data_IF_510215597251
#
_entry.id   IF_510215597251
#
_cell.length_a   1.000
_cell.length_b   1.000
_cell.length_c   1.000
_cell.angle_alpha   90.00
_cell.angle_beta   90.00
_cell.angle_gamma   90.00
#
_symmetry.space_group_name_H-M   'P 1'
#
loop_
_entity.id
_entity.type
_entity.pdbx_description
1 polymer ?
#
# COMPACT_ATOMS: atom_id res chain seq x y z
N UNK A 1 -23.10 19.11 -15.42
CA UNK A 1 -21.90 19.37 -16.34
C UNK A 1 -22.05 20.89 -16.34
N UNK A 2 -21.36 21.53 -15.77
CA UNK A 2 -21.11 23.44 -15.89
C UNK A 2 -19.68 23.59 -16.52
N UNK A 3 -19.45 24.59 -17.45
CA UNK A 3 -18.47 24.90 -17.78
C UNK A 3 -17.74 26.11 -17.25
N UNK A 4 -16.24 25.76 -17.11
CA UNK A 4 -15.39 26.65 -16.38
C UNK A 4 -16.13 27.72 -16.05
N UNK A 5 -15.74 28.40 -15.34
CA UNK A 5 -16.03 29.74 -14.71
C UNK A 5 -17.57 29.97 -14.50
N UNK A 6 -18.53 29.18 -14.77
CA UNK A 6 -19.71 28.95 -14.24
C UNK A 6 -20.17 28.82 -12.80
N UNK A 7 -19.26 28.85 -11.80
CA UNK A 7 -19.13 29.19 -10.81
C UNK A 7 -19.89 27.73 -9.91
N UNK A 8 -18.94 26.46 -10.06
CA UNK A 8 -19.16 25.23 -9.78
C UNK A 8 -19.17 25.32 -8.29
N UNK A 9 -18.19 25.87 -7.49
CA UNK A 9 -17.79 25.87 -5.73
C UNK A 9 -19.30 26.67 -5.19
N UNK A 10 -19.54 27.63 -5.71
CA UNK A 10 -20.66 28.49 -5.16
C UNK A 10 -22.32 27.42 -5.29
N UNK A 11 -22.18 26.60 -6.79
CA UNK A 11 -23.32 25.94 -6.84
C UNK A 11 -23.77 24.72 -6.08
N UNK A 12 -21.98 24.39 -5.46
CA UNK A 12 -21.80 23.27 -4.11
C UNK A 12 -22.48 23.42 -2.83
N UNK A 13 -22.58 24.61 -2.64
CA UNK A 13 -23.08 25.41 -1.45
C UNK A 13 -24.36 24.32 -1.14
N UNK A 14 -25.42 24.94 -1.73
CA UNK A 14 -26.83 24.60 -2.04
C UNK A 14 -27.34 23.10 -1.90
N UNK A 15 -26.93 22.10 -2.74
CA UNK A 15 -27.24 21.27 -2.57
C UNK A 15 -26.52 20.17 -1.17
N UNK A 16 -25.04 21.11 -0.46
CA UNK A 16 -24.65 20.62 0.01
C UNK A 16 -24.90 21.11 2.17
N UNK A 17 -25.64 22.33 1.53
CA UNK A 17 -26.22 22.82 2.97
C UNK A 17 -27.23 21.60 3.18
N UNK A 18 -28.33 21.75 1.69
CA UNK A 18 -29.55 21.43 2.26
C UNK A 18 -29.66 19.66 2.37
N UNK A 19 -28.35 18.47 2.70
CA UNK A 19 -28.40 17.42 2.66
C UNK A 19 -27.70 17.44 4.30
N UNK A 20 -26.73 18.55 4.71
CA UNK A 20 -26.18 18.33 5.78
C UNK A 20 -27.30 19.05 7.21
N UNK A 21 -28.25 19.43 6.85
CA UNK A 21 -29.75 19.73 7.80
C UNK A 21 -30.09 18.40 7.91
N UNK A 22 -29.95 17.10 7.34
CA UNK A 22 -30.55 15.95 7.72
C UNK A 22 -29.91 15.38 9.14
N UNK A 23 -28.29 16.23 9.40
CA UNK A 23 -27.94 15.90 10.77
C UNK A 23 -26.41 15.14 10.10
N UNK A 24 -26.44 14.33 9.04
CA UNK A 24 -25.49 13.17 8.31
C UNK A 24 -24.42 14.61 7.63
N UNK A 25 -22.78 14.30 8.05
CA UNK A 25 -22.07 14.75 7.33
C UNK A 25 -22.15 14.47 5.95
N UNK A 26 -21.68 16.06 4.95
CA UNK A 26 -21.43 15.84 3.59
C UNK A 26 -20.03 16.22 3.45
N UNK A 27 -19.48 15.30 2.49
CA UNK A 27 -17.84 15.46 2.23
C UNK A 27 -18.01 16.14 0.69
N UNK A 28 -17.55 17.09 0.45
CA UNK A 28 -17.09 18.11 -0.84
C UNK A 28 -15.40 17.39 -0.96
N UNK A 29 -15.50 16.89 -1.98
CA UNK A 29 -14.06 16.10 -2.73
C UNK A 29 -13.59 17.63 -3.62
N UNK A 30 -12.04 17.99 -3.42
CA UNK A 30 -11.55 18.58 -4.36
C UNK A 30 -10.45 17.74 -5.03
N UNK A 31 -10.19 18.32 -5.67
CA UNK A 31 -8.43 17.77 -6.80
C UNK A 31 -7.40 18.08 -6.52
N UNK A 32 -7.31 18.98 -5.44
CA UNK A 32 -5.87 19.48 -4.52
C UNK A 32 -6.41 19.94 -3.16
N UNK A 33 -5.51 19.81 -2.12
CA UNK A 33 -5.44 20.66 -1.21
C UNK A 33 -5.39 22.07 -0.88
N UNK A 34 -4.73 23.11 -1.82
CA UNK A 34 -5.53 24.37 -1.64
C UNK A 34 -6.22 24.57 -2.18
N UNK A 35 -7.19 24.18 -3.34
CA UNK A 35 -8.41 24.17 -3.34
C UNK A 35 -9.27 23.86 -2.04
N UNK A 36 -9.22 22.79 -1.64
CA UNK A 36 -10.18 22.32 0.03
C UNK A 36 -10.18 23.26 1.37
N UNK A 37 -8.79 23.45 1.13
CA UNK A 37 -8.26 24.94 2.38
C UNK A 37 -8.56 25.90 2.04
N UNK A 38 -8.58 26.69 0.44
CA UNK A 38 -9.62 27.73 -0.07
C UNK A 38 -10.65 27.40 0.12
N UNK A 39 -11.59 27.07 0.21
CA UNK A 39 -12.92 26.78 0.11
C UNK A 39 -13.62 26.75 1.42
N UNK A 40 -12.75 25.80 2.15
CA UNK A 40 -13.20 25.92 3.69
C UNK A 40 -12.90 26.56 4.61
N UNK A 41 -11.96 27.10 4.59
CA UNK A 41 -11.09 28.79 5.13
C UNK A 41 -12.09 30.04 4.43
N UNK A 42 -12.14 30.26 3.09
CA UNK A 42 -12.54 31.38 2.79
C UNK A 42 -13.87 31.67 2.40
N UNK A 43 -14.72 32.13 1.51
CA UNK A 43 -15.74 33.00 1.56
C UNK A 43 -16.88 31.77 1.95
N UNK A 44 -16.42 30.67 1.10
CA UNK A 44 -17.43 29.55 1.18
C UNK A 44 -18.02 28.45 2.36
N UNK A 45 -16.36 28.28 3.29
CA UNK A 45 -16.89 28.36 4.54
C UNK A 45 -17.29 29.16 5.43
N UNK A 46 -16.92 30.66 5.17
CA UNK A 46 -18.07 31.26 5.90
C UNK A 46 -19.85 31.54 5.34
N UNK A 47 -19.89 31.24 4.67
CA UNK A 47 -21.73 31.00 4.03
C UNK A 47 -21.71 29.71 4.81
N UNK A 48 -21.36 28.63 5.26
CA UNK A 48 -22.03 27.54 5.78
C UNK A 48 -21.70 27.57 7.28
N UNK A 49 -21.16 28.67 7.56
CA UNK A 49 -21.14 28.75 9.10
C UNK A 49 -21.74 30.31 9.73
N UNK A 50 -22.22 31.03 8.61
CA UNK A 50 -23.07 32.13 8.68
C UNK A 50 -24.29 31.33 8.87
N UNK A 51 -24.49 30.29 8.16
CA UNK A 51 -25.97 29.37 8.23
C UNK A 51 -25.90 28.39 9.46
N UNK A 52 -25.38 28.48 10.00
CA UNK A 52 -25.02 27.72 11.51
C UNK A 52 -24.42 26.31 11.17
N UNK A 53 -23.82 26.10 10.48
CA UNK A 53 -23.40 24.77 10.09
C UNK A 53 -21.75 24.79 10.17
N UNK A 54 -21.17 23.80 10.63
CA UNK A 54 -19.89 23.55 11.08
C UNK A 54 -18.85 23.32 9.75
N UNK A 55 -17.81 23.53 9.52
CA UNK A 55 -17.09 23.07 8.26
C UNK A 55 -15.83 22.67 9.17
N UNK A 56 -14.94 21.66 8.35
CA UNK A 56 -14.03 20.80 8.82
C UNK A 56 -13.18 21.26 7.02
N UNK A 57 -11.82 20.55 7.65
CA UNK A 57 -10.47 20.71 6.81
C UNK A 57 -9.73 19.55 7.08
N UNK A 58 -9.61 18.65 6.01
CA UNK A 58 -9.08 17.62 6.29
C UNK A 58 -7.98 17.53 5.02
N UNK A 59 -6.52 17.54 5.49
CA UNK A 59 -5.51 17.53 4.45
C UNK A 59 -4.38 16.51 5.02
N UNK A 60 -3.50 16.78 4.37
CA UNK A 60 -2.16 15.96 4.99
C UNK A 60 -1.43 15.88 6.09
N UNK A 61 -1.32 17.83 6.00
CA UNK A 61 -0.94 18.32 6.85
C UNK A 61 -1.70 18.05 8.09
N UNK A 62 -2.70 17.75 8.64
CA UNK A 62 -3.40 17.74 9.50
C UNK A 62 -3.05 16.53 10.48
N UNK A 63 -2.99 16.84 11.68
CA UNK A 63 -2.62 15.69 12.65
C UNK A 63 -3.80 14.70 13.04
N UNK A 64 -3.97 13.68 13.55
CA UNK A 64 -5.09 13.23 13.99
C UNK A 64 -6.07 13.63 14.72
N UNK A 65 -5.55 14.65 15.64
CA UNK A 65 -6.95 15.04 16.18
C UNK A 65 -7.30 16.15 15.09
N UNK A 66 -7.05 16.70 14.86
CA UNK A 66 -7.19 17.65 14.05
C UNK A 66 -8.32 17.14 12.77
N UNK A 67 -7.64 15.95 12.85
CA UNK A 67 -8.79 15.22 11.32
C UNK A 67 -9.87 14.64 12.11
N UNK A 68 -10.05 14.00 13.26
CA UNK A 68 -11.11 13.64 14.20
C UNK A 68 -12.20 14.98 14.08
N UNK A 69 -11.83 16.07 14.68
CA UNK A 69 -12.60 17.44 14.58
C UNK A 69 -13.39 17.92 13.44
N UNK A 70 -12.78 17.64 12.18
CA UNK A 70 -13.25 17.71 10.65
C UNK A 70 -14.13 17.11 10.49
N UNK A 71 -14.13 15.60 10.88
CA UNK A 71 -14.73 14.53 10.37
C UNK A 71 -16.42 14.61 11.36
N UNK A 72 -15.72 15.38 12.42
CA UNK A 72 -17.32 15.59 13.58
C UNK A 72 -18.00 16.77 12.66
N UNK A 73 -17.48 17.72 11.88
CA UNK A 73 -18.38 18.81 11.20
C UNK A 73 -19.15 18.24 10.06
N UNK A 74 -20.70 19.13 10.02
CA UNK A 74 -21.19 18.98 9.36
C UNK A 74 -21.27 18.98 8.02
N UNK A 75 -20.06 19.63 7.51
CA UNK A 75 -19.55 19.65 6.14
C UNK A 75 -18.45 19.78 5.81
N UNK A 76 -17.44 17.94 5.49
CA UNK A 76 -15.78 18.21 5.20
C UNK A 76 -15.15 18.75 3.73
N UNK A 77 -14.55 19.08 3.57
CA UNK A 77 -13.64 19.41 2.77
C UNK A 77 -12.26 18.45 3.14
N UNK A 78 -12.15 17.98 1.75
CA UNK A 78 -11.23 17.19 1.65
C UNK A 78 -10.65 16.90 -0.06
N UNK A 79 -9.93 16.54 0.00
CA UNK A 79 -8.48 15.37 -1.93
C UNK A 79 -9.60 14.36 -1.34
N UNK A 80 -9.85 13.91 -2.60
CA UNK A 80 -10.33 11.61 -2.70
C UNK A 80 -8.87 10.77 -2.30
N UNK A 81 -7.63 11.77 -2.41
CA UNK A 81 -6.30 10.93 -1.81
C UNK A 81 -6.58 10.58 0.05
N UNK A 82 -7.05 11.87 0.23
CA UNK A 82 -6.87 11.95 1.83
C UNK A 82 -7.88 11.12 2.29
N UNK A 83 -9.25 11.28 1.81
CA UNK A 83 -10.23 10.38 2.27
C UNK A 83 -9.96 8.94 1.76
N UNK A 84 -9.56 8.47 0.93
CA UNK A 84 -9.25 6.87 0.47
C UNK A 84 -8.44 6.72 0.91
N UNK A 85 -6.92 7.56 1.41
CA UNK A 85 -5.89 6.77 2.47
C UNK A 85 -6.90 6.97 4.28
N UNK A 86 -7.13 7.91 4.80
CA UNK A 86 -8.26 7.56 5.58
C UNK A 86 -8.67 6.23 5.75
N UNK A 87 -9.77 6.25 4.76
CA UNK A 87 -10.91 5.37 5.23
C UNK A 87 -9.65 3.92 5.07
N UNK A 88 -8.54 3.53 4.43
CA UNK A 88 -7.31 2.38 4.44
C UNK A 88 -7.45 2.12 5.69
N UNK A 89 -6.50 3.67 5.97
CA UNK A 89 -6.46 3.17 7.81
C UNK A 89 -6.65 2.99 8.83
N UNK A 90 -8.32 3.52 8.66
CA UNK A 90 -9.19 3.44 9.59
C UNK A 90 -9.68 1.83 9.55
N UNK A 91 -9.69 0.82 8.24
CA UNK A 91 -9.82 -0.29 8.37
C UNK A 91 -9.11 -1.14 8.83
N UNK A 92 -7.60 -0.65 8.99
CA UNK A 92 -6.55 -1.40 9.62
C UNK A 92 -5.87 -0.94 10.64
N UNK A 93 -6.72 0.23 11.60
CA UNK A 93 -6.52 0.23 12.90
C UNK A 93 -7.67 -0.29 14.28
N UNK A 94 -6.79 -0.93 15.20
CA UNK A 94 -6.89 -1.86 16.28
C UNK A 94 -7.84 -0.94 17.41
N UNK A 95 -7.22 0.05 17.31
CA UNK A 95 -7.98 1.06 18.81
C UNK A 95 -9.48 1.71 17.84
N UNK A 96 -10.77 1.44 18.32
CA UNK A 96 -11.68 2.24 18.26
C UNK A 96 -11.39 3.90 18.23
N UNK A 97 -10.43 4.41 19.16
CA UNK A 97 -9.98 5.45 19.71
C UNK A 97 -9.71 6.43 18.57
N UNK A 98 -9.02 5.72 17.80
CA UNK A 98 -8.01 6.19 16.81
C UNK A 98 -8.89 6.47 15.48
N UNK A 99 -9.89 5.89 15.35
CA UNK A 99 -10.69 5.96 14.23
C UNK A 99 -10.98 7.27 13.67
N UNK A 100 -10.87 7.42 12.67
CA UNK A 100 -11.13 9.02 11.89
C UNK A 100 -13.11 8.95 11.79
N UNK A 101 -13.18 8.49 10.94
CA UNK A 101 -14.31 8.43 9.57
C UNK A 101 -15.63 6.96 10.80
N UNK A 102 -16.06 8.23 12.03
CA UNK A 102 -17.30 7.50 12.55
C UNK A 102 -18.48 7.44 12.01
N UNK A 103 -18.76 8.60 11.34
CA UNK A 103 -19.85 9.01 11.06
C UNK A 103 -20.21 7.91 9.71
N UNK A 104 -21.33 8.23 9.49
CA UNK A 104 -21.73 7.10 8.36
C UNK A 104 -21.48 7.86 6.44
N UNK A 105 -21.16 6.92 5.81
CA UNK A 105 -20.72 7.73 3.96
C UNK A 105 -21.94 8.03 4.06
N UNK A 106 -22.13 9.64 3.85
CA UNK A 106 -23.68 9.47 3.58
C UNK A 106 -24.09 10.11 1.84
N UNK A 107 -22.82 11.54 2.08
CA UNK A 107 -23.20 12.28 0.76
C UNK A 107 -22.02 12.77 0.56
N UNK A 108 -21.22 12.52 -0.93
CA UNK A 108 -19.90 12.91 -1.26
C UNK A 108 -20.61 13.92 -2.38
N UNK A 109 -19.54 15.36 -2.79
CA UNK A 109 -19.56 16.18 -3.97
C UNK A 109 -18.56 16.22 -4.89
N UNK A 110 -18.09 15.69 -5.63
CA UNK A 110 -16.99 15.61 -5.88
C UNK A 110 -16.69 16.79 -6.71
N UNK A 111 -15.71 17.19 -7.00
CA UNK A 111 -15.35 18.14 -8.28
C UNK A 111 -14.28 17.89 -9.11
N UNK A 112 -14.15 18.21 -9.96
CA UNK A 112 -13.68 17.70 -11.22
C UNK A 112 -13.92 16.00 -11.50
N UNK A 113 -15.26 15.90 -11.33
CA UNK A 113 -15.50 14.18 -11.03
C UNK A 113 -14.66 13.32 -12.21
N UNK A 114 -14.75 14.15 -13.57
CA UNK A 114 -13.87 13.42 -14.41
C UNK A 114 -12.69 13.16 -13.92
N UNK A 115 -11.79 14.30 -13.97
CA UNK A 115 -10.35 13.97 -13.03
C UNK A 115 -10.17 12.90 -12.10
N UNK A 116 -11.34 12.85 -11.15
CA UNK A 116 -10.71 12.10 -9.95
C UNK A 116 -11.38 10.62 -10.55
N UNK A 117 -12.49 10.31 -11.31
CA UNK A 117 -13.09 9.33 -11.00
C UNK A 117 -12.74 7.97 -12.63
N UNK A 118 -12.13 9.35 -13.50
CA UNK A 118 -11.99 8.49 -14.47
C UNK A 118 -10.21 8.96 -14.92
N UNK A 119 -9.74 9.90 -14.47
CA UNK A 119 -7.99 9.85 -14.97
C UNK A 119 -7.27 9.35 -13.98
N UNK A 120 -7.85 9.64 -12.48
CA UNK A 120 -6.69 9.36 -11.30
C UNK A 120 -7.34 7.82 -11.04
N UNK A 121 -8.70 7.46 -11.57
CA UNK A 121 -9.51 6.42 -11.16
C UNK A 121 -8.39 5.06 -11.59
N UNK A 122 -7.46 5.16 -12.39
CA UNK A 122 -6.87 4.13 -13.11
C UNK A 122 -6.15 3.41 -12.35
N UNK A 123 -5.19 4.21 -11.31
CA UNK A 123 -4.22 3.90 -10.19
C UNK A 123 -5.31 3.45 -9.09
N UNK A 124 -5.00 2.22 -8.33
CA UNK A 124 -5.50 2.13 -7.02
C UNK A 124 -4.53 2.67 -6.08
N UNK A 125 -5.41 3.15 -4.69
CA UNK A 125 -4.53 3.78 -3.52
C UNK A 125 -3.85 2.30 -2.69
N UNK A 126 -2.80 2.39 -2.20
CA UNK A 126 -2.04 1.26 -1.84
C UNK A 126 -1.86 1.75 -0.32
N UNK A 127 -1.68 1.28 0.65
CA UNK A 127 -0.61 1.42 1.93
C UNK A 127 0.37 0.27 2.09
N UNK A 128 1.55 0.42 1.21
CA UNK A 128 2.34 -0.26 1.64
C UNK A 128 3.27 -0.46 3.27
N UNK A 129 3.48 -1.47 3.76
CA UNK A 129 4.32 -1.48 4.75
C UNK A 129 5.55 -1.88 4.13
N UNK A 130 6.59 -1.05 4.73
CA UNK A 130 8.05 -1.45 4.64
C UNK A 130 7.78 -2.79 5.42
N UNK A 131 8.53 -4.12 4.92
CA UNK A 131 8.51 -5.33 5.77
C UNK A 131 9.53 -5.13 6.71
N UNK A 132 9.46 -4.90 7.85
CA UNK A 132 10.78 -5.44 8.56
C UNK A 132 11.55 -6.40 8.18
N UNK A 133 12.35 -6.56 7.46
CA UNK A 133 12.85 -8.02 6.86
C UNK A 133 14.21 -8.24 8.16
N UNK A 134 14.70 -9.03 8.81
CA UNK A 134 15.54 -9.31 9.09
C UNK A 134 16.58 -9.78 8.20
N UNK A 135 16.89 -8.47 7.49
CA UNK A 135 18.09 -8.65 5.96
C UNK A 135 19.01 -9.39 6.77
N UNK A 136 19.62 -9.51 8.27
CA UNK A 136 20.49 -10.21 9.01
C UNK A 136 20.42 -11.62 8.65
N UNK A 137 19.14 -12.24 8.71
CA UNK A 137 18.56 -13.42 8.58
C UNK A 137 19.15 -13.85 6.94
N UNK A 138 18.96 -13.37 5.83
CA UNK A 138 19.62 -13.41 4.56
C UNK A 138 20.75 -13.50 4.67
N UNK A 139 21.83 -12.57 5.21
CA UNK A 139 23.03 -12.46 5.34
C UNK A 139 23.67 -14.08 6.28
N UNK A 140 22.92 -13.98 7.58
CA UNK A 140 23.23 -15.28 8.24
C UNK A 140 23.22 -16.59 7.41
N UNK A 141 21.96 -16.74 6.35
CA UNK A 141 21.51 -18.44 6.16
C UNK A 141 22.60 -17.95 4.67
N UNK A 142 23.17 -17.08 4.06
CA UNK A 142 24.01 -16.77 2.96
C UNK A 142 25.31 -17.92 4.05
N UNK A 143 25.61 -17.34 5.24
CA UNK A 143 26.73 -17.65 5.61
C UNK A 143 26.87 -18.97 6.03
N UNK A 144 25.96 -19.24 6.16
CA UNK A 144 24.90 -20.76 6.85
C UNK A 144 25.18 -21.88 5.64
N UNK A 145 24.93 -21.76 4.70
CA UNK A 145 24.45 -22.31 3.24
C UNK A 145 26.51 -22.71 2.34
N UNK A 146 27.00 -21.23 2.68
CA UNK A 146 28.49 -21.68 2.24
C UNK A 146 29.25 -22.46 2.79
N UNK A 147 28.87 -23.06 3.93
CA UNK A 147 29.60 -23.91 5.02
C UNK A 147 28.88 -25.69 4.86
N UNK A 148 28.08 -25.60 4.11
CA UNK A 148 27.07 -26.82 3.74
C UNK A 148 27.41 -27.92 3.15
N UNK A 149 27.70 -29.04 2.94
CA UNK A 149 28.66 -30.23 2.19
C UNK A 149 27.01 -30.83 1.46
N UNK A 150 27.47 -31.78 0.54
CA UNK A 150 26.53 -32.20 0.37
C UNK A 150 25.35 -33.81 1.30
N UNK A 151 26.05 -34.08 2.12
CA UNK A 151 25.95 -34.77 3.16
C UNK A 151 24.33 -33.85 3.86
N UNK A 152 24.79 -32.42 4.11
CA UNK A 152 24.34 -31.56 5.06
C UNK A 152 22.71 -31.44 4.36
N UNK A 153 22.40 -31.70 2.78
CA UNK A 153 21.08 -31.44 1.84
C UNK A 153 20.74 -33.00 1.05
N UNK A 154 19.71 -32.79 0.48
CA UNK A 154 18.99 -33.45 -0.32
C UNK A 154 18.00 -32.67 -1.47
N UNK A 155 18.31 -32.64 -2.69
CA UNK A 155 17.93 -31.80 -4.06
C UNK A 155 17.09 -33.10 -4.68
N UNK A 156 16.46 -32.69 -4.94
CA UNK A 156 15.40 -33.19 -6.17
C UNK A 156 15.31 -32.08 -7.00
N UNK A 157 16.12 -32.21 -8.36
CA UNK A 157 16.27 -31.90 -9.69
C UNK A 157 15.02 -31.77 -10.60
N UNK A 158 13.99 -32.99 -10.25
CA UNK A 158 13.11 -33.07 -11.43
C UNK A 158 12.12 -32.03 -10.29
N UNK A 159 11.57 -32.28 -9.38
CA UNK A 159 10.49 -31.06 -8.58
C UNK A 159 10.81 -29.39 -8.17
N UNK A 160 12.63 -29.24 -8.57
CA UNK A 160 13.51 -28.24 -8.28
C UNK A 160 13.59 -28.07 -6.36
N UNK A 161 13.32 -28.41 -5.68
CA UNK A 161 13.31 -28.82 -4.10
C UNK A 161 14.65 -29.09 -3.36
N UNK A 162 14.85 -28.41 -2.42
CA UNK A 162 15.95 -28.57 -1.76
C UNK A 162 15.37 -28.26 -0.35
N UNK A 163 15.97 -29.61 0.53
CA UNK A 163 15.51 -29.74 1.79
C UNK A 163 16.97 -30.28 2.77
N UNK A 164 17.06 -30.05 4.46
CA UNK A 164 18.46 -30.29 4.99
C UNK A 164 18.12 -31.89 5.29
N UNK A 165 19.08 -32.68 5.47
CA UNK A 165 19.08 -33.84 6.18
C UNK A 165 18.95 -33.36 7.69
N UNK A 166 18.73 -34.69 8.29
CA UNK A 166 19.23 -34.40 9.80
C UNK A 166 20.76 -33.54 10.52
N UNK A 167 21.38 -34.14 9.61
CA UNK A 167 22.94 -33.73 9.70
C UNK A 167 23.22 -32.48 9.72
N UNK A 168 21.88 -32.20 8.53
CA UNK A 168 22.14 -30.18 8.13
C UNK A 168 21.36 -29.26 9.27
N UNK A 169 20.18 -30.14 9.48
CA UNK A 169 19.34 -29.59 10.84
C UNK A 169 20.18 -29.57 12.16
N UNK A 170 20.85 -30.45 12.62
CA UNK A 170 21.68 -30.33 13.52
C UNK A 170 23.16 -29.20 13.98
N UNK A 171 23.45 -29.13 12.40
CA UNK A 171 24.43 -28.03 11.69
C UNK A 171 23.86 -26.59 11.83
N UNK A 172 22.72 -26.58 11.52
CA UNK A 172 21.68 -25.14 11.69
C UNK A 172 21.85 -25.00 13.07
N UNK A 173 21.10 -25.80 13.76
CA UNK A 173 20.81 -25.41 15.36
C UNK A 173 22.12 -24.74 15.75
N UNK A 174 23.28 -25.76 15.94
CA UNK A 174 24.71 -25.10 16.63
C UNK A 174 24.84 -23.64 15.52
N UNK A 175 24.86 -23.52 14.25
CA UNK A 175 25.08 -22.34 13.79
C UNK A 175 24.51 -20.80 14.09
N UNK A 176 23.19 -21.33 14.26
CA UNK A 176 21.76 -20.30 14.87
C UNK A 176 21.46 -20.19 16.27
N UNK A 177 22.46 -21.28 17.31
CA UNK A 177 22.45 -20.84 18.51
C UNK A 177 20.63 -21.87 18.93
N UNK A 178 20.35 -22.00 18.25
CA UNK A 178 18.52 -22.39 18.66
C UNK A 178 18.14 -23.73 18.89
N UNK A 179 17.53 -24.11 19.67
CA UNK A 179 17.35 -25.72 19.89
C UNK A 179 16.76 -26.75 18.99
N UNK A 180 15.83 -26.00 18.64
CA UNK A 180 15.18 -26.51 16.88
C UNK A 180 14.62 -25.64 16.67
N UNK A 181 15.78 -25.90 15.27
CA UNK A 181 15.28 -25.00 13.82
C UNK A 181 13.57 -25.48 13.27
N UNK A 182 12.85 -25.68 13.49
CA UNK A 182 11.23 -25.72 12.82
C UNK A 182 10.00 -25.55 14.03
N UNK A 183 10.57 -24.68 15.31
CA UNK A 183 10.02 -24.26 16.03
C UNK A 183 9.13 -23.33 15.12
N UNK A 184 7.91 -23.00 16.00
CA UNK A 184 7.35 -22.18 15.03
C UNK A 184 7.48 -20.14 15.17
N UNK A 185 8.63 -19.98 16.14
CA UNK A 185 9.11 -18.98 16.75
C UNK A 185 10.63 -18.71 15.48
N UNK A 186 10.79 -19.80 15.04
CA UNK A 186 12.07 -19.73 13.70
C UNK A 186 11.73 -19.75 12.66
N UNK A 187 10.18 -19.74 12.23
CA UNK A 187 9.91 -19.65 11.31
C UNK A 187 10.21 -18.68 10.10
N UNK A 188 10.54 -17.64 10.37
CA UNK A 188 11.58 -16.60 9.45
C UNK A 188 12.83 -16.78 8.90
N UNK A 189 13.60 -17.67 10.08
CA UNK A 189 15.03 -17.94 10.04
C UNK A 189 14.48 -19.41 8.81
N UNK A 190 13.63 -20.23 9.46
CA UNK A 190 13.65 -21.43 8.38
C UNK A 190 13.40 -21.60 6.61
N UNK A 191 12.36 -20.15 6.67
CA UNK A 191 12.37 -19.28 5.44
C UNK A 191 13.72 -18.86 4.58
N UNK A 192 14.38 -18.17 5.62
CA UNK A 192 15.78 -17.54 4.94
C UNK A 192 16.59 -18.67 4.22
N UNK A 193 16.60 -19.93 5.04
CA UNK A 193 17.46 -20.44 5.05
C UNK A 193 17.36 -21.56 3.96
N UNK A 194 15.59 -21.92 3.47
CA UNK A 194 15.37 -22.47 2.62
C UNK A 194 15.18 -21.83 1.43
N UNK A 195 15.17 -20.29 1.88
CA UNK A 195 15.44 -19.40 0.31
C UNK A 195 17.00 -19.34 -0.38
N UNK A 196 17.98 -19.41 0.68
CA UNK A 196 19.59 -19.71 0.38
C UNK A 196 20.08 -20.63 -0.08
N UNK A 197 18.99 -21.99 0.37
CA UNK A 197 19.47 -23.47 -0.46
C UNK A 197 18.87 -23.25 -1.69
N UNK A 198 17.80 -22.53 -2.00
CA UNK A 198 17.27 -22.89 -3.13
C UNK A 198 18.39 -21.92 -4.47
N UNK A 199 18.59 -20.62 -3.96
CA UNK A 199 19.25 -19.78 -4.03
C UNK A 199 20.92 -20.22 -4.75
N UNK A 200 21.49 -21.33 -4.22
CA UNK A 200 22.73 -22.08 -4.20
C UNK A 200 22.46 -22.46 -5.10
N UNK A 201 22.00 -23.55 -4.73
CA UNK A 201 22.18 -25.11 -5.30
C UNK A 201 20.95 -25.45 -6.91
N UNK A 202 19.91 -24.78 -6.78
CA UNK A 202 18.66 -24.74 -7.78
C UNK A 202 18.68 -23.82 -8.74
N UNK A 203 19.22 -22.61 -8.73
CA UNK A 203 19.28 -21.19 -9.51
C UNK A 203 20.91 -21.41 -10.38
N UNK A 204 20.85 -21.23 -11.20
CA UNK A 204 22.28 -21.51 -12.18
C UNK A 204 22.14 -19.95 -12.65
N UNK A 205 23.88 -19.36 -12.31
CA UNK A 205 23.92 -17.83 -12.67
C UNK A 205 24.28 -18.14 -14.50
N UNK A 206 23.56 -17.19 -15.01
CA UNK A 206 23.54 -17.39 -16.90
C UNK A 206 22.66 -17.88 -17.51
N UNK A 207 21.57 -18.49 -16.50
CA UNK A 207 20.88 -19.97 -16.80
C UNK A 207 19.45 -19.28 -16.67
N UNK A 208 19.27 -19.25 -15.21
CA UNK A 208 18.03 -18.54 -14.53
C UNK A 208 17.73 -17.14 -13.86
N UNK A 209 19.16 -16.77 -13.86
CA UNK A 209 19.38 -15.10 -13.47
C UNK A 209 21.02 -14.80 -14.42
N UNK A 210 21.13 -13.47 -14.03
CA UNK A 210 22.15 -12.73 -15.18
C UNK A 210 22.34 -11.65 -13.23
N UNK A 211 23.61 -10.93 -13.44
CA UNK A 211 24.05 -9.97 -12.50
C UNK A 211 24.62 -8.98 -12.82
N UNK A 212 23.72 -7.51 -13.51
CA UNK A 212 24.06 -6.26 -13.96
C UNK A 212 23.66 -5.00 -13.29
N UNK A 213 24.54 -3.96 -13.14
CA UNK A 213 24.52 -2.83 -12.61
C UNK A 213 24.54 -3.33 -10.85
N UNK A 214 24.94 -4.19 -10.31
CA UNK A 214 24.71 -4.44 -9.25
C UNK A 214 22.87 -5.05 -8.63
N UNK A 215 22.37 -5.68 -9.67
CA UNK A 215 20.61 -5.91 -9.67
C UNK A 215 20.91 -7.43 -10.08
N UNK A 216 19.82 -8.47 -9.42
CA UNK A 216 20.12 -9.65 -10.04
C UNK A 216 18.64 -9.55 -11.59
N UNK A 217 18.97 -9.85 -12.00
CA UNK A 217 18.12 -9.78 -13.86
C UNK A 217 17.35 -11.51 -14.07
N UNK A 218 16.51 -11.61 -13.55
CA UNK A 218 16.05 -13.14 -14.39
C UNK A 218 15.61 -13.12 -15.73
N UNK A 219 16.17 -14.77 -16.37
CA UNK A 219 16.17 -14.89 -17.38
C UNK A 219 15.31 -15.37 -18.23
N UNK A 220 14.08 -15.54 -18.32
CA UNK A 220 13.43 -16.91 -19.43
C UNK A 220 14.01 -17.92 -19.86
N UNK A 221 13.24 -18.98 -19.49
CA UNK A 221 14.09 -19.97 -19.34
C UNK A 221 13.87 -20.66 -21.02
N UNK A 222 12.82 -20.07 -21.48
CA UNK A 222 12.52 -20.29 -23.24
C UNK A 222 13.14 -19.68 -23.97
N UNK A 223 12.95 -18.06 -23.79
CA UNK A 223 13.75 -17.53 -24.91
C UNK A 223 15.07 -16.65 -24.56
N UNK A 224 15.76 -16.71 -23.64
CA UNK A 224 16.89 -16.75 -23.32
C UNK A 224 16.56 -14.90 -22.95
N UNK A 225 15.42 -14.41 -22.99
CA UNK A 225 15.43 -13.32 -22.86
C UNK A 225 15.53 -12.69 -21.61
N UNK A 226 16.01 -11.24 -21.02
CA UNK A 226 16.24 -10.74 -19.95
C UNK A 226 14.52 -10.20 -19.72
N UNK A 227 13.96 -10.35 -18.67
CA UNK A 227 12.54 -10.19 -18.00
C UNK A 227 13.12 -8.73 -17.04
N UNK A 228 13.23 -7.80 -17.34
CA UNK A 228 12.88 -6.50 -16.93
C UNK A 228 11.44 -6.38 -16.21
N UNK A 229 11.84 -5.47 -14.59
CA UNK A 229 10.91 -5.46 -13.91
C UNK A 229 10.28 -6.79 -13.19
N UNK A 230 10.88 -7.97 -13.11
CA UNK A 230 10.42 -9.23 -12.33
C UNK A 230 11.44 -9.37 -11.82
N UNK A 231 10.96 -9.81 -10.21
CA UNK A 231 11.62 -10.76 -9.28
C UNK A 231 11.42 -12.16 -9.21
N UNK A 232 12.19 -13.00 -8.27
CA UNK A 232 11.49 -13.61 -7.83
C UNK A 232 10.43 -13.65 -6.64
N UNK A 233 9.55 -14.29 -6.13
CA UNK A 233 8.60 -14.15 -5.24
C UNK A 233 9.17 -14.63 -3.68
N UNK A 234 8.83 -15.03 -2.72
CA UNK A 234 8.54 -15.26 -1.64
C UNK A 234 10.17 -15.29 -0.99
N UNK A 235 11.06 -13.96 -1.01
CA UNK A 235 12.16 -13.63 -0.55
C UNK A 235 13.30 -14.72 -1.31
N UNK A 236 12.90 -15.07 -2.30
CA UNK A 236 14.13 -15.88 -3.28
C UNK A 236 14.79 -14.83 -3.89
N UNK A 237 14.85 -13.75 -4.45
CA UNK A 237 14.95 -12.85 -5.12
C UNK A 237 15.64 -11.81 -3.86
N UNK A 238 15.99 -11.91 -2.63
CA UNK A 238 16.75 -11.33 -2.00
C UNK A 238 18.10 -12.17 -1.51
N UNK A 239 17.55 -14.02 -1.19
CA UNK A 239 18.31 -14.78 -0.78
C UNK A 239 19.70 -15.05 -1.99
N UNK A 240 18.77 -14.23 -3.19
CA UNK A 240 19.94 -14.37 -4.47
C UNK A 240 20.49 -12.89 -4.45
N UNK A 241 20.16 -12.03 -4.90
CA UNK A 241 20.86 -10.48 -4.05
C UNK A 241 22.45 -10.62 -3.02
N UNK A 242 22.16 -11.25 -1.86
CA UNK A 242 22.77 -11.55 -1.02
C UNK A 242 23.89 -12.93 -1.31
N UNK A 243 23.66 -13.82 -2.46
CA UNK A 243 24.38 -14.63 -2.80
C UNK A 243 25.34 -14.13 -3.93
N UNK A 244 25.07 -13.02 -4.35
CA UNK A 244 25.83 -12.26 -5.78
C UNK A 244 26.38 -11.17 -4.96
N UNK A 245 26.08 -10.73 -3.93
CA UNK A 245 27.07 -9.42 -3.28
C UNK A 245 25.95 -8.41 -3.75
N UNK A 246 24.46 -8.62 -4.16
CA UNK A 246 23.92 -7.28 -4.72
C UNK A 246 23.02 -6.55 -3.40
N UNK A 247 23.00 -5.42 -3.69
CA UNK A 247 22.02 -4.43 -3.04
C UNK A 247 20.45 -5.38 -2.60
N UNK A 248 20.64 -5.58 -1.52
CA UNK A 248 19.37 -5.79 -1.41
C UNK A 248 18.02 -5.32 -0.86
N UNK A 249 17.28 -5.33 -1.90
CA UNK A 249 15.61 -4.57 -2.01
C UNK A 249 14.92 -4.83 -0.77
N UNK A 250 14.42 -3.82 0.10
CA UNK A 250 13.50 -4.03 0.98
C UNK A 250 12.22 -4.22 0.18
N UNK A 251 11.60 -5.54 0.63
CA UNK A 251 10.16 -6.16 -0.18
C UNK A 251 9.34 -4.44 0.79
N UNK A 252 7.98 -4.37 -0.18
CA UNK A 252 6.77 -3.06 0.25
C UNK A 252 6.20 -4.53 0.53
N UNK A 253 5.50 -4.90 1.22
CA UNK A 253 4.28 -5.86 1.32
C UNK A 253 2.81 -4.75 1.20
N UNK A 254 2.05 -4.97 0.63
CA UNK A 254 0.58 -4.32 0.26
C UNK A 254 -0.06 -4.57 1.37
N UNK A 255 -0.34 -3.78 2.63
CA UNK A 255 -1.00 -4.09 3.61
C UNK A 255 -2.47 -3.62 3.00
N UNK A 256 -2.87 -3.06 2.56
CA UNK A 256 -4.43 -2.32 2.19
C UNK A 256 -4.07 -1.58 0.49
N UNK A 257 -5.45 -2.07 -0.30
CA UNK A 257 -5.74 -1.77 -1.14
C UNK A 257 -7.08 -1.37 -1.91
N UNK A 258 -7.50 0.12 -2.27
CA UNK A 258 -8.81 0.10 -2.94
C UNK A 258 -8.57 1.38 -4.14
N UNK A 259 -9.80 1.08 -4.58
CA UNK A 259 -9.69 1.97 -6.52
C UNK A 259 -10.88 3.17 -5.98
N UNK A 260 -10.49 4.36 -6.65
CA UNK A 260 -11.24 5.42 -6.12
C UNK A 260 -13.16 5.21 -6.55
N UNK A 261 -13.27 4.27 -7.54
CA UNK A 261 -14.51 4.07 -7.63
C UNK A 261 -14.98 2.80 -6.89
N UNK A 262 -14.08 1.92 -6.24
CA UNK A 262 -14.94 1.14 -4.99
C UNK A 262 -14.61 1.87 -3.80
N UNK A 263 -14.21 2.89 -3.20
CA UNK A 263 -14.24 4.09 -2.35
C UNK A 263 -15.61 4.75 -2.43
N UNK A 264 -15.41 5.23 -3.44
CA UNK A 264 -16.72 6.53 -3.47
C UNK A 264 -18.53 5.84 -3.67
N UNK A 265 -18.14 4.09 -4.36
CA UNK A 265 -19.63 3.62 -4.14
C UNK A 265 -19.62 3.40 -2.59
N UNK A 266 -18.95 3.56 -1.81
CA UNK A 266 -19.74 3.57 -0.10
C UNK A 266 -20.38 4.14 0.27
N UNK A 267 -20.76 5.72 -0.43
CA UNK A 267 -21.80 6.79 -0.02
C UNK A 267 -22.72 6.43 -0.70
N UNK A 268 -24.14 6.64 0.25
CA UNK A 268 -25.24 6.28 0.02
C UNK A 268 -25.81 7.38 -1.35
N UNK A 269 -24.77 8.26 -0.98
CA UNK A 269 -25.33 9.31 -2.74
C UNK A 269 -23.71 9.87 -2.97
N UNK A 270 -24.04 9.89 -3.96
CA UNK A 270 -22.76 10.24 -4.64
C UNK A 270 -23.00 11.23 -5.92
N UNK A 271 -22.25 12.86 -6.02
CA UNK A 271 -22.74 13.69 -7.29
C UNK A 271 -21.34 14.33 -7.30
N UNK A 272 -21.55 14.71 -8.90
CA UNK A 272 -19.81 15.50 -8.84
C UNK A 272 -20.71 16.51 -10.18
N UNK A 273 -19.60 17.49 -10.15
CA UNK A 273 -19.01 18.92 -10.69
C UNK A 273 -18.18 18.46 -12.02
N UNK A 274 -18.17 19.14 -13.42
CA UNK A 274 -17.00 19.29 -13.79
C UNK A 274 -17.50 19.56 -15.31
N UNK A 275 -16.55 20.74 -16.20
CA UNK A 275 -16.59 21.02 -17.47
C UNK A 275 -16.70 20.34 -18.31
N UNK A 276 -16.61 18.53 -18.46
CA UNK A 276 -16.54 17.56 -19.21
C UNK A 276 -17.23 16.31 -18.82
N UNK A 277 -18.01 16.23 -19.24
CA UNK A 277 -18.75 14.16 -18.35
C UNK A 277 -19.22 13.63 -19.68
N UNK A 278 -19.99 14.59 -20.45
CA UNK A 278 -20.91 13.80 -21.26
C UNK A 278 -20.01 13.06 -22.80
N UNK A 279 -18.90 13.11 -22.74
CA UNK A 279 -17.84 12.55 -23.89
C UNK A 279 -17.54 11.32 -23.09
#
# INVERSE_FOLDING_TARGET
EMKTGEGKTLTSVLPAYLNALTGESVHIVTVNEYLADREANGLIGKVFNFLGLSVGLNIKSKNIEAKKKAYECDILYSTNSELGFDYLRDNMEMKFSNILMKRKYNYAILDEVDSILIDEGRTPLIISNQKKQNVHFYMDSDRFVRKLKEQHYIIDLEYKTIELTESGIKKAEIFFQTKDLYNPKNYILLHCIKNALKAYFILEKNKDYLVEENKVLIIDHFTGRILHGRQFSEGLHQALEVKEGCTIKEETDISATITYQNFFRIYKKLSGMTGTAKT
#
